data_IF_144032750317
#
_entry.id   IF_144032750317
#
_cell.length_a   1.000
_cell.length_b   1.000
_cell.length_c   1.000
_cell.angle_alpha   90.00
_cell.angle_beta   90.00
_cell.angle_gamma   90.00
#
_symmetry.space_group_name_H-M   'P 1'
#
loop_
_entity.id
_entity.type
_entity.pdbx_description
1 polymer ?
#
# COMPACT_ATOMS: atom_id res chain seq x y z
N UNK A 1 21.50 0.11 36.69
CA UNK A 1 22.15 1.15 35.17
C UNK A 1 21.34 2.56 35.75
N UNK A 2 22.34 3.40 35.44
CA UNK A 2 21.71 4.76 35.95
C UNK A 2 21.70 5.32 34.54
N UNK A 3 20.48 6.01 34.37
CA UNK A 3 19.88 6.67 33.36
C UNK A 3 21.00 8.14 33.67
N UNK A 4 21.87 8.47 32.52
CA UNK A 4 22.33 9.93 32.76
C UNK A 4 20.91 11.13 32.20
N UNK A 5 20.78 11.86 33.20
CA UNK A 5 19.62 12.83 32.74
C UNK A 5 20.53 14.31 32.84
N UNK A 6 19.79 15.61 31.97
CA UNK A 6 20.67 16.33 31.76
C UNK A 6 20.26 17.76 33.26
N UNK A 7 19.47 17.49 33.42
CA UNK A 7 19.16 18.31 35.02
C UNK A 7 18.35 17.30 35.77
N UNK A 8 18.64 18.08 37.40
CA UNK A 8 18.04 17.12 38.72
C UNK A 8 16.85 16.81 38.54
N UNK A 9 15.89 17.66 37.71
CA UNK A 9 14.42 17.00 37.32
C UNK A 9 14.32 15.36 36.53
N UNK A 10 15.42 15.35 36.22
CA UNK A 10 15.11 14.05 35.50
C UNK A 10 14.00 14.39 34.02
N UNK A 11 13.81 15.81 33.84
CA UNK A 11 13.21 15.79 32.41
C UNK A 11 13.83 14.89 31.10
N UNK A 12 14.68 15.71 30.91
CA UNK A 12 15.75 15.65 30.09
C UNK A 12 16.60 14.50 30.16
N UNK A 13 16.86 13.32 28.70
CA UNK A 13 18.33 12.67 28.62
C UNK A 13 19.43 13.67 28.41
N UNK A 14 20.86 12.99 29.04
CA UNK A 14 21.88 13.97 28.38
C UNK A 14 22.54 13.61 27.32
N UNK A 15 22.76 14.60 26.57
CA UNK A 15 23.29 14.39 24.88
C UNK A 15 24.62 13.53 24.98
N UNK A 16 24.47 12.22 25.17
CA UNK A 16 25.89 10.97 24.63
C UNK A 16 24.93 10.61 23.70
N UNK A 17 26.68 10.64 22.80
CA UNK A 17 26.68 9.81 21.60
C UNK A 17 26.21 8.69 21.42
N UNK A 18 26.52 7.59 21.78
CA UNK A 18 26.20 6.32 22.70
C UNK A 18 24.64 6.45 22.04
N UNK A 19 23.85 7.19 23.16
CA UNK A 19 22.15 7.01 23.33
C UNK A 19 21.66 7.99 21.74
N UNK A 20 22.34 8.59 21.64
CA UNK A 20 21.90 9.31 20.40
C UNK A 20 21.73 8.45 19.11
N UNK A 21 22.98 7.99 18.88
CA UNK A 21 23.06 6.78 17.72
C UNK A 21 21.67 5.54 17.80
N UNK A 22 21.56 4.78 18.92
CA UNK A 22 20.91 3.75 19.29
C UNK A 22 19.41 4.47 18.95
N UNK A 23 19.41 5.78 19.42
CA UNK A 23 17.55 6.35 19.17
C UNK A 23 17.72 6.56 17.74
N UNK A 24 18.64 7.30 17.03
CA UNK A 24 18.65 7.27 15.46
C UNK A 24 18.60 5.84 14.89
N UNK A 25 19.22 4.67 15.33
CA UNK A 25 18.90 3.62 14.54
C UNK A 25 17.91 3.02 14.84
N UNK A 26 16.55 2.86 16.02
CA UNK A 26 15.96 2.99 16.59
C UNK A 26 14.68 3.31 15.74
N UNK A 27 14.57 4.65 15.61
CA UNK A 27 14.09 5.44 14.89
C UNK A 27 13.93 5.14 13.12
N UNK A 28 14.93 5.03 12.73
CA UNK A 28 15.23 4.52 11.45
C UNK A 28 14.61 3.18 11.10
N UNK A 29 14.94 1.96 12.12
CA UNK A 29 14.03 0.68 12.07
C UNK A 29 12.48 1.01 11.98
N UNK A 30 11.89 1.79 13.04
CA UNK A 30 10.32 1.38 12.65
C UNK A 30 9.92 2.76 11.58
N UNK A 31 10.50 3.47 11.11
CA UNK A 31 10.28 4.38 9.61
C UNK A 31 10.25 3.36 8.79
N UNK A 32 11.13 2.54 8.43
CA UNK A 32 11.53 1.67 7.29
C UNK A 32 10.41 0.74 7.29
N UNK A 33 9.95 0.13 8.46
CA UNK A 33 8.88 -1.06 8.50
C UNK A 33 7.53 0.00 8.06
N UNK A 34 7.56 0.99 8.61
CA UNK A 34 5.90 2.29 7.88
C UNK A 34 5.82 2.13 7.11
N UNK A 35 7.35 2.50 5.91
CA UNK A 35 7.46 2.61 4.64
C UNK A 35 7.31 1.61 4.09
N UNK A 36 8.15 0.39 4.45
CA UNK A 36 7.12 -0.88 3.67
C UNK A 36 5.77 -1.15 3.44
N UNK A 37 5.02 -0.93 4.87
CA UNK A 37 3.50 -0.85 4.79
C UNK A 37 3.07 0.32 4.11
N UNK A 38 3.55 1.03 4.16
CA UNK A 38 2.38 2.66 3.32
C UNK A 38 2.79 1.85 1.77
N UNK A 39 4.03 1.30 1.47
CA UNK A 39 4.11 0.95 0.04
C UNK A 39 3.29 -0.13 -0.49
N UNK A 40 3.47 -0.80 0.58
CA UNK A 40 2.35 -2.06 -0.33
C UNK A 40 0.83 -1.59 0.10
N UNK A 41 0.83 -0.82 0.46
CA UNK A 41 -1.01 -0.20 0.41
C UNK A 41 -1.08 0.96 -0.75
N UNK A 42 -0.30 1.61 -1.20
CA UNK A 42 -0.11 2.23 -2.47
C UNK A 42 0.02 1.47 -3.42
N UNK A 43 0.33 0.14 -3.82
CA UNK A 43 0.42 -0.60 -4.61
C UNK A 43 -1.00 -1.17 -4.87
N UNK A 44 -1.66 -1.96 -3.84
CA UNK A 44 -2.97 -2.03 -3.77
C UNK A 44 -3.43 -1.29 -4.40
N UNK A 45 -3.71 0.09 -3.99
CA UNK A 45 -4.44 1.12 -4.40
C UNK A 45 -4.40 1.82 -6.18
N UNK A 46 -3.07 1.26 -6.39
CA UNK A 46 -2.95 1.49 -8.12
C UNK A 46 -3.26 0.21 -8.83
N UNK A 47 -3.18 -0.49 -7.94
CA UNK A 47 -3.79 -2.14 -8.67
C UNK A 47 -5.37 -1.84 -9.46
N UNK A 48 -5.77 -1.32 -7.97
CA UNK A 48 -7.28 -1.17 -7.81
C UNK A 48 -7.97 0.01 -8.93
N UNK A 49 -7.03 1.06 -8.93
CA UNK A 49 -7.42 2.61 -9.64
C UNK A 49 -7.06 1.82 -11.29
N UNK A 50 -6.07 0.75 -11.72
CA UNK A 50 -6.23 0.25 -12.79
C UNK A 50 -7.06 -0.67 -13.15
N UNK A 51 -7.31 -1.50 -12.55
CA UNK A 51 -8.46 -2.21 -12.52
C UNK A 51 -9.54 -1.19 -13.30
N UNK A 52 -9.78 -0.39 -12.35
CA UNK A 52 -11.26 0.12 -12.56
C UNK A 52 -11.12 0.88 -13.88
N UNK A 53 -9.90 1.64 -14.46
CA UNK A 53 -9.82 2.01 -15.34
C UNK A 53 -10.11 1.32 -16.87
N UNK A 54 -9.43 0.06 -16.28
CA UNK A 54 -9.42 -1.24 -18.00
C UNK A 54 -10.53 -1.30 -17.90
N UNK A 55 -11.71 -1.46 -16.56
CA UNK A 55 -13.27 -1.81 -16.73
C UNK A 55 -13.47 -0.94 -17.84
N UNK A 56 -13.66 0.28 -17.51
CA UNK A 56 -13.79 1.18 -18.32
C UNK A 56 -13.84 1.29 -19.92
N UNK A 57 -12.70 0.87 -20.41
CA UNK A 57 -11.92 0.85 -21.61
C UNK A 57 -11.83 -0.38 -22.35
N UNK A 58 -11.84 -1.55 -21.67
CA UNK A 58 -11.97 -2.52 -22.43
C UNK A 58 -12.92 -2.77 -23.45
N UNK A 59 -14.52 -2.65 -22.85
CA UNK A 59 -15.37 -2.39 -23.94
C UNK A 59 -15.30 -1.64 -24.73
N UNK A 60 -15.23 -0.21 -25.10
CA UNK A 60 -14.67 0.39 -25.84
C UNK A 60 -13.89 -0.39 -26.73
N UNK A 61 -12.60 -0.55 -26.55
CA UNK A 61 -11.76 -1.13 -27.06
C UNK A 61 -11.88 -2.05 -28.13
N UNK A 62 -12.94 -3.13 -27.65
CA UNK A 62 -13.43 -4.26 -28.15
C UNK A 62 -14.49 -3.87 -29.74
N UNK A 63 -15.63 -2.72 -29.33
CA UNK A 63 -16.43 -1.77 -29.72
C UNK A 63 -15.08 -1.43 -31.22
N UNK A 64 -14.75 -0.55 -31.25
CA UNK A 64 -13.94 -0.11 -32.09
C UNK A 64 -13.34 -0.82 -32.58
N UNK A 65 -12.11 -1.92 -32.34
CA UNK A 65 -11.82 -3.31 -32.86
C UNK A 65 -12.43 -3.91 -33.81
N UNK A 66 -13.76 -4.01 -33.42
CA UNK A 66 -14.86 -4.86 -34.53
C UNK A 66 -15.09 -4.31 -35.39
N UNK A 67 -15.39 -3.19 -35.15
CA UNK A 67 -15.89 -1.94 -36.30
C UNK A 67 -14.56 -1.64 -37.33
N UNK A 68 -13.46 -1.32 -36.90
CA UNK A 68 -12.17 -1.40 -37.62
C UNK A 68 -12.31 -3.22 -38.63
N UNK A 69 -11.88 -3.97 -37.90
CA UNK A 69 -11.82 -5.61 -38.22
C UNK A 69 -13.24 -5.47 -39.52
N UNK A 70 -14.41 -5.06 -39.55
CA UNK A 70 -14.80 -5.59 -40.05
C UNK A 70 -16.19 -6.78 -40.02
N UNK A 71 -15.77 -7.55 -38.52
CA UNK A 71 -16.10 -8.75 -37.65
C UNK A 71 -17.48 -8.52 -37.35
N UNK A 72 -18.43 -9.32 -37.37
CA UNK A 72 -19.79 -9.23 -36.55
C UNK A 72 -20.09 -9.71 -34.98
N UNK A 73 -18.66 -10.41 -34.68
CA UNK A 73 -18.97 -10.99 -33.37
C UNK A 73 -17.38 -10.51 -32.17
N UNK A 74 -17.74 -9.24 -31.56
CA UNK A 74 -17.21 -9.08 -30.37
C UNK A 74 -16.58 -9.91 -29.78
N UNK A 75 -15.34 -9.20 -29.50
CA UNK A 75 -13.97 -10.50 -28.91
C UNK A 75 -14.84 -10.12 -27.72
N UNK A 76 -14.74 -11.87 -27.21
CA UNK A 76 -15.02 -11.56 -25.52
C UNK A 76 -14.06 -11.42 -24.91
N UNK A 77 -13.76 -10.06 -24.15
CA UNK A 77 -13.42 -9.46 -23.27
C UNK A 77 -13.76 -9.47 -21.72
N UNK A 78 -14.78 -10.39 -21.32
CA UNK A 78 -15.48 -10.78 -20.74
C UNK A 78 -14.16 -11.89 -19.48
N UNK A 79 -13.66 -12.49 -20.28
CA UNK A 79 -12.58 -13.17 -20.37
C UNK A 79 -11.29 -12.52 -19.22
N UNK A 80 -11.34 -11.31 -19.68
CA UNK A 80 -9.70 -10.65 -19.44
C UNK A 80 -10.56 -9.70 -18.01
N UNK A 81 -11.89 -9.65 -18.02
CA UNK A 81 -12.46 -8.89 -16.61
C UNK A 81 -12.26 -9.74 -15.22
N UNK A 82 -12.31 -10.65 -15.82
CA UNK A 82 -12.81 -12.43 -14.61
C UNK A 82 -11.17 -12.70 -14.13
N UNK A 83 -10.35 -12.32 -14.73
CA UNK A 83 -8.57 -12.67 -13.90
C UNK A 83 -8.92 -11.66 -12.95
N UNK A 84 -9.43 -10.59 -13.06
CA UNK A 84 -9.63 -9.53 -12.05
C UNK A 84 -9.88 -9.00 -10.64
N UNK A 85 -11.25 -9.97 -10.93
CA UNK A 85 -11.99 -10.60 -9.43
C UNK A 85 -11.11 -11.31 -8.22
N UNK A 86 -10.36 -12.17 -8.72
CA UNK A 86 -9.75 -12.97 -7.95
C UNK A 86 -8.88 -12.34 -7.03
N UNK A 87 -8.35 -10.50 -6.58
CA UNK A 87 -7.83 -9.77 -6.77
C UNK A 87 -8.68 -9.34 -4.76
N UNK A 88 -10.16 -9.68 -5.55
CA UNK A 88 -11.18 -8.59 -4.51
C UNK A 88 -10.91 -9.74 -2.82
N UNK A 89 -10.73 -10.93 -2.90
CA UNK A 89 -10.93 -11.82 -2.17
C UNK A 89 -10.10 -11.53 -0.81
N UNK A 90 -8.98 -10.98 -0.75
CA UNK A 90 -7.99 -10.52 0.10
C UNK A 90 -8.27 -9.04 0.66
N UNK A 91 -9.23 -8.76 1.35
CA UNK A 91 -10.16 -7.58 2.50
C UNK A 91 -9.01 -8.88 4.03
N UNK A 92 -8.10 -7.70 4.58
CA UNK A 92 -7.71 -7.74 5.86
C UNK A 92 -9.08 -7.45 6.66
N UNK A 93 -9.96 -8.28 7.18
CA UNK A 93 -10.82 -7.56 7.93
C UNK A 93 -10.48 -7.60 9.20
N UNK A 94 -9.70 -6.82 9.83
CA UNK A 94 -8.81 -7.04 11.03
C UNK A 94 -8.18 -5.39 11.41
N UNK A 95 -9.07 -4.93 11.11
CA UNK A 95 -9.09 -3.44 11.97
C UNK A 95 -10.40 -2.99 12.91
N UNK A 96 -11.07 -3.46 13.55
CA UNK A 96 -11.56 -3.05 14.52
C UNK A 96 -11.39 -3.86 15.79
N UNK A 97 -11.00 -3.30 16.81
CA UNK A 97 -10.57 -3.92 18.34
C UNK A 97 -9.23 -3.35 18.69
N UNK A 98 -9.27 -2.19 18.86
CA UNK A 98 -8.26 -1.98 19.59
C UNK A 98 -8.54 -0.40 20.54
N UNK A 99 -9.36 -0.93 21.56
CA UNK A 99 -9.43 -0.06 22.68
C UNK A 99 -8.45 -0.71 24.09
N UNK A 100 -7.80 -0.18 24.10
CA UNK A 100 -7.20 -0.40 25.27
C UNK A 100 -6.11 0.48 25.57
#
# INVERSE_FOLDING_TARGET
>A
TRIPYKTAGKENVADRPEIERELRLGLQYLSRKLAAYMSKRGQADMAKKRANLYAKYIPLIAEFSTELAGKKKEPNYKKLLENESAFESKKPVEEEEIEN
#
